data_IF_042531528212
#
_entry.id   IF_042531528212
#
_cell.length_a   1.000
_cell.length_b   1.000
_cell.length_c   1.000
_cell.angle_alpha   90.00
_cell.angle_beta   90.00
_cell.angle_gamma   90.00
#
_symmetry.space_group_name_H-M   'P 1'
#
loop_
_entity.id
_entity.type
_entity.pdbx_description
1 polymer ?
#
# COMPACT_ATOMS: atom_id res chain seq x y z
N UNK A 1 -21.91 -52.70 -5.34
CA UNK A 1 -20.38 -51.82 -5.20
C UNK A 1 -20.97 -50.26 -5.31
N UNK A 2 -20.50 -49.60 -3.45
CA UNK A 2 -21.11 -48.01 -3.43
C UNK A 2 -20.20 -47.36 -3.88
N UNK A 3 -20.26 -46.13 -5.28
CA UNK A 3 -18.96 -45.70 -5.55
C UNK A 3 -18.89 -44.73 -4.72
N UNK A 4 -17.74 -44.57 -3.78
CA UNK A 4 -17.27 -43.44 -2.61
C UNK A 4 -17.50 -42.04 -4.25
N UNK A 5 -17.94 -41.28 -3.28
CA UNK A 5 -17.82 -39.79 -4.08
C UNK A 5 -16.79 -39.23 -3.09
N UNK A 6 -15.87 -38.53 -4.24
CA UNK A 6 -14.81 -37.89 -3.81
C UNK A 6 -14.91 -37.01 -2.40
N UNK A 7 -14.78 -37.13 -1.65
CA UNK A 7 -14.66 -35.48 -0.38
C UNK A 7 -13.69 -34.96 -0.91
N UNK A 8 -14.67 -33.68 -1.86
CA UNK A 8 -13.61 -32.41 -2.20
C UNK A 8 -14.33 -31.04 -0.92
N UNK A 9 -12.69 -31.29 -0.29
CA UNK A 9 -12.29 -30.68 0.86
C UNK A 9 -11.85 -29.38 -0.13
N UNK A 10 -12.68 -28.66 0.26
CA UNK A 10 -12.48 -27.55 0.13
C UNK A 10 -11.07 -26.74 0.91
N UNK A 11 -9.80 -27.21 0.55
CA UNK A 11 -9.00 -26.80 0.99
C UNK A 11 -8.62 -25.41 1.71
N UNK A 12 -9.34 -25.28 2.94
CA UNK A 12 -8.88 -23.66 3.62
C UNK A 12 -7.82 -23.25 3.22
N UNK A 13 -7.98 -22.03 2.21
CA UNK A 13 -7.08 -21.15 1.30
C UNK A 13 -6.29 -20.96 2.46
N UNK A 14 -4.90 -21.32 3.03
CA UNK A 14 -4.01 -21.15 4.01
C UNK A 14 -4.27 -19.46 3.92
N UNK A 15 -3.69 -18.33 4.56
CA UNK A 15 -3.99 -17.01 4.42
C UNK A 15 -2.54 -16.86 3.96
N UNK A 16 -2.95 -16.25 2.50
CA UNK A 16 -1.74 -16.25 1.73
C UNK A 16 -0.74 -15.37 2.55
N UNK A 17 0.35 -15.66 2.84
CA UNK A 17 1.38 -14.99 3.61
C UNK A 17 1.86 -13.70 3.02
N UNK A 18 1.89 -12.66 3.59
CA UNK A 18 2.48 -11.28 2.95
C UNK A 18 3.24 -11.09 2.22
N UNK A 19 3.61 -11.05 1.06
CA UNK A 19 4.86 -11.03 0.11
C UNK A 19 4.84 -9.61 -0.21
N UNK A 20 5.90 -8.77 -0.11
CA UNK A 20 6.76 -7.99 -1.34
C UNK A 20 6.66 -8.19 -2.57
N UNK A 21 6.25 -7.85 -3.53
CA UNK A 21 6.04 -7.62 -4.91
C UNK A 21 7.41 -6.58 -5.31
N UNK A 22 7.17 -5.48 -4.60
CA UNK A 22 8.95 -4.92 -5.24
C UNK A 22 8.53 -3.44 -4.04
N UNK A 23 9.74 -3.06 -4.55
CA UNK A 23 10.13 -1.72 -3.75
C UNK A 23 10.47 -0.77 -4.85
N UNK A 24 10.05 0.57 -4.32
CA UNK A 24 10.75 1.82 -4.93
C UNK A 24 10.67 3.08 -4.08
N UNK A 25 11.37 4.02 -4.81
CA UNK A 25 11.82 5.14 -3.86
C UNK A 25 11.16 6.04 -4.86
N UNK A 26 9.69 6.42 -4.10
CA UNK A 26 8.99 7.57 -4.07
C UNK A 26 8.40 8.79 -3.37
N UNK A 27 8.44 9.81 -3.89
CA UNK A 27 8.04 10.97 -3.05
C UNK A 27 6.68 10.94 -2.54
N UNK A 28 6.46 10.86 -1.44
CA UNK A 28 4.96 11.00 -1.11
C UNK A 28 4.59 12.38 -0.35
N UNK A 29 3.29 12.90 -0.77
CA UNK A 29 2.77 13.78 -0.35
C UNK A 29 1.88 13.85 0.71
N UNK A 30 1.53 14.29 1.51
CA UNK A 30 0.67 14.69 2.28
C UNK A 30 -1.00 15.04 2.20
N UNK A 31 -2.07 13.95 2.14
CA UNK A 31 -3.20 14.57 1.66
C UNK A 31 -4.03 14.76 2.76
N UNK A 32 -4.04 16.02 3.23
CA UNK A 32 -4.64 16.75 4.54
C UNK A 32 -6.61 16.60 4.40
N UNK A 33 -7.43 16.50 4.94
CA UNK A 33 -8.74 16.76 5.14
C UNK A 33 -8.97 18.26 5.17
N UNK A 34 -9.66 19.02 4.20
CA UNK A 34 -9.93 19.86 4.12
C UNK A 34 -11.49 20.36 3.96
N UNK A 35 -12.18 19.91 5.37
CA UNK A 35 -13.38 19.67 5.58
C UNK A 35 -14.16 18.34 7.03
N UNK A 36 -14.67 19.45 7.42
CA UNK A 36 -15.55 18.43 8.82
C UNK A 36 -14.56 18.71 9.73
N UNK A 37 -14.84 18.58 11.39
CA UNK A 37 -14.81 18.42 12.28
C UNK A 37 -13.33 18.30 12.66
N UNK A 38 -12.62 17.29 12.86
CA UNK A 38 -11.00 17.73 12.34
C UNK A 38 -10.27 17.95 11.56
N UNK A 39 -10.84 19.50 10.72
CA UNK A 39 -9.66 19.81 10.18
C UNK A 39 -7.99 19.73 10.45
N UNK A 40 -7.35 19.33 9.28
CA UNK A 40 -5.77 19.68 9.04
C UNK A 40 -5.21 18.26 9.24
N UNK A 41 -5.81 16.71 9.64
CA UNK A 41 -5.24 15.87 9.67
C UNK A 41 -5.25 14.90 8.21
N UNK A 42 -3.85 13.98 8.59
CA UNK A 42 -3.33 13.61 7.14
C UNK A 42 -4.04 12.43 7.31
N UNK A 43 -4.83 12.17 5.70
CA UNK A 43 -5.69 11.34 6.16
C UNK A 43 -4.64 9.95 4.97
N UNK A 44 -4.34 10.49 4.19
CA UNK A 44 -2.85 9.21 3.44
C UNK A 44 -2.11 10.25 2.85
N UNK A 45 -1.29 9.89 2.38
CA UNK A 45 0.24 9.85 1.32
C UNK A 45 -0.12 9.51 0.21
N UNK A 46 0.09 10.25 -0.78
CA UNK A 46 -0.21 10.12 -2.58
C UNK A 46 1.45 9.80 -2.81
N UNK A 47 1.75 8.97 -4.52
CA UNK A 47 2.93 9.61 -4.93
C UNK A 47 2.30 9.28 -6.25
N UNK A 48 3.46 9.69 -6.93
CA UNK A 48 3.27 9.73 -8.68
C UNK A 48 3.86 8.08 -8.87
N UNK A 49 3.14 6.91 -9.02
CA UNK A 49 3.56 5.97 -9.11
C UNK A 49 2.70 4.52 -9.02
N UNK A 50 1.92 4.78 -10.15
CA UNK A 50 0.89 3.62 -10.70
C UNK A 50 1.25 2.32 -11.05
N UNK A 51 0.69 1.60 -11.00
CA UNK A 51 0.47 0.26 -11.56
C UNK A 51 0.54 0.49 -12.57
N UNK A 52 1.26 -0.16 -13.62
CA UNK A 52 0.42 -0.60 -15.17
C UNK A 52 -0.75 -0.51 -15.72
N UNK A 53 -1.37 -1.50 -14.60
CA UNK A 53 -3.18 -2.02 -14.98
C UNK A 53 -3.57 -0.35 -14.41
N UNK A 54 -3.44 0.47 -13.50
CA UNK A 54 -4.14 1.85 -13.24
C UNK A 54 -3.70 2.83 -13.71
N UNK A 55 -3.65 2.83 -15.61
CA UNK A 55 -3.08 3.74 -16.01
C UNK A 55 -4.36 4.54 -16.65
N UNK A 56 -5.16 4.97 -15.40
CA UNK A 56 -5.85 6.40 -14.99
C UNK A 56 -6.08 6.31 -13.73
N UNK A 57 -4.99 5.87 -13.06
CA UNK A 57 -4.62 6.47 -11.56
C UNK A 57 -3.07 7.20 -11.67
N UNK A 58 -3.08 7.81 -12.45
CA UNK A 58 -1.47 9.09 -11.97
C UNK A 58 -0.80 9.08 -10.38
N UNK A 59 -1.94 8.59 -9.77
CA UNK A 59 -1.57 8.92 -8.15
C UNK A 59 -1.93 7.47 -7.39
N UNK A 60 -0.86 6.84 -6.73
CA UNK A 60 -1.16 5.52 -5.75
C UNK A 60 -0.79 6.43 -4.18
N UNK A 61 -1.70 5.20 -3.46
CA UNK A 61 -1.66 6.02 -2.21
C UNK A 61 -1.50 4.75 -1.23
N UNK A 62 -1.18 5.46 -0.01
CA UNK A 62 -0.79 4.67 1.54
C UNK A 62 -1.40 5.40 1.89
N UNK A 63 -1.94 4.76 3.71
CA UNK A 63 -2.83 4.85 4.69
C UNK A 63 -1.57 5.38 5.57
N UNK A 64 -1.97 6.66 6.24
CA UNK A 64 -1.60 7.47 7.14
C UNK A 64 -0.53 6.33 8.01
N UNK A 65 -0.94 5.23 8.41
CA UNK A 65 -0.89 4.55 9.79
C UNK A 65 0.69 3.61 9.00
N UNK A 66 0.34 3.87 7.97
CA UNK A 66 1.99 2.73 7.12
C UNK A 66 2.88 3.47 6.74
N UNK A 67 2.70 4.79 6.93
CA UNK A 67 3.70 5.85 6.58
C UNK A 67 4.45 6.25 8.44
N UNK A 68 6.17 6.11 8.38
CA UNK A 68 6.31 6.58 9.82
C UNK A 68 6.33 8.23 9.65
N UNK A 69 6.03 8.97 10.57
CA UNK A 69 6.38 10.24 11.02
C UNK A 69 6.99 11.02 10.56
N UNK A 70 7.32 12.36 9.78
CA UNK A 70 7.98 13.52 9.02
C UNK A 70 7.79 14.39 8.97
N UNK A 71 8.92 15.37 9.46
CA UNK A 71 8.52 17.10 8.95
C UNK A 71 8.10 17.14 7.26
N UNK A 72 7.33 17.99 7.62
CA UNK A 72 6.99 19.08 6.48
C UNK A 72 5.40 18.68 5.69
N UNK A 73 5.60 18.48 4.33
CA UNK A 73 4.68 18.28 3.17
C UNK A 73 4.73 17.00 2.51
N UNK A 74 5.93 17.05 1.98
CA UNK A 74 6.14 15.94 1.15
C UNK A 74 7.93 15.85 1.51
N UNK A 75 8.22 14.35 1.36
CA UNK A 75 9.50 13.67 1.40
C UNK A 75 9.72 12.25 0.85
N UNK A 76 10.93 12.23 0.53
CA UNK A 76 10.81 10.90 -0.44
C UNK A 76 10.82 9.65 0.93
N UNK A 77 10.34 8.35 -0.05
CA UNK A 77 10.68 7.44 1.18
C UNK A 77 10.53 5.85 -0.08
N UNK A 78 11.14 5.39 0.98
CA UNK A 78 11.57 3.87 0.22
C UNK A 78 9.92 3.00 0.24
N UNK A 79 9.06 2.83 -0.31
CA UNK A 79 7.52 2.42 -0.07
C UNK A 79 8.16 0.68 -0.71
N UNK A 80 7.02 -0.21 -0.26
CA UNK A 80 7.21 -1.76 -0.36
C UNK A 80 5.78 -1.80 -1.14
N UNK A 81 5.38 -2.45 -2.21
CA UNK A 81 4.27 -3.44 -2.35
C UNK A 81 3.95 -4.23 -2.02
N UNK A 82 3.11 -4.70 -0.85
CA UNK A 82 2.65 -5.59 -0.53
C UNK A 82 1.13 -6.32 -0.92
N UNK A 83 2.14 -7.51 -1.80
CA UNK A 83 0.72 -8.29 -2.20
C UNK A 83 0.11 -9.15 -0.96
N UNK A 84 -1.20 -8.25 -0.21
CA UNK A 84 -2.10 -9.42 0.83
C UNK A 84 -2.92 -9.80 0.34
N UNK A 85 -4.07 -10.69 1.06
CA UNK A 85 -5.17 -10.93 0.79
C UNK A 85 -5.73 -9.28 2.05
N UNK A 86 -6.99 -9.02 1.57
CA UNK A 86 -7.96 -9.32 0.16
C UNK A 86 -7.25 -8.29 -1.46
N UNK A 87 -6.05 -7.64 -1.15
CA UNK A 87 -5.79 -6.72 -1.77
C UNK A 87 -4.23 -6.48 -1.60
N UNK A 88 -3.61 -6.18 -2.35
CA UNK A 88 -2.03 -5.66 -2.60
C UNK A 88 -2.43 -4.47 -1.77
N UNK A 89 -1.43 -3.74 -0.85
CA UNK A 89 -0.93 -2.28 -0.47
C UNK A 89 0.53 -2.12 -0.73
N UNK A 90 0.53 -0.37 -0.63
CA UNK A 90 1.78 0.10 0.13
C UNK A 90 2.03 0.25 1.56
N UNK A 91 3.20 0.45 1.39
CA UNK A 91 4.02 0.22 3.14
C UNK A 91 5.01 1.83 2.28
N UNK A 92 5.00 2.10 3.62
CA UNK A 92 6.61 3.13 3.89
C UNK A 92 7.41 2.07 4.31
N UNK A 93 9.00 1.95 4.27
CA UNK A 93 9.58 1.30 5.30
C UNK A 93 10.63 2.12 5.47
N UNK A 94 11.10 3.32 4.72
CA UNK A 94 12.23 4.52 5.39
C UNK A 94 11.91 5.60 4.60
N UNK A 95 12.95 6.79 5.25
CA UNK A 95 12.67 8.05 5.17
C UNK A 95 13.86 8.05 4.39
N UNK A 96 14.00 8.50 2.85
CA UNK A 96 15.29 9.10 2.81
C UNK A 96 15.20 10.70 2.58
N UNK A 97 16.47 11.24 2.42
CA UNK A 97 16.47 12.93 1.85
C UNK A 97 16.45 12.96 0.65
N UNK A 98 16.66 12.38 -0.28
CA UNK A 98 16.42 12.84 -2.04
C UNK A 98 16.44 11.41 -2.41
N UNK A 99 16.27 11.48 -4.03
CA UNK A 99 16.40 10.02 -4.91
C UNK A 99 17.78 9.48 -5.18
N UNK A 100 18.59 10.36 -4.82
CA UNK A 100 20.27 10.09 -5.02
C UNK A 100 21.15 9.83 -3.29
N UNK A 101 20.64 9.44 -2.56
CA UNK A 101 21.26 9.16 -1.18
C UNK A 101 22.61 8.34 -1.63
#
# INVERSE_FOLDING_TARGET
MPTQRADRRASLHAPTPERIVGREIVKLRRVRQYGGADHGFTLMFSFEGGTRRAERSRHSFIDRERVPDFEGEEAWFEVEQVSAKPWSFWRAVRRLEGPGG
#
